data_IF_767163038254
#
_entry.id   IF_767163038254
#
_cell.length_a   1.000
_cell.length_b   1.000
_cell.length_c   1.000
_cell.angle_alpha   90.00
_cell.angle_beta   90.00
_cell.angle_gamma   90.00
#
_symmetry.space_group_name_H-M   'P 1'
#
loop_
_entity.id
_entity.type
_entity.pdbx_description
1 polymer ?
#
# COMPACT_ATOMS: atom_id res chain seq x y z
N UNK A 1 27.71 -4.78 -6.07
CA UNK A 1 27.04 -4.34 -5.31
C UNK A 1 25.37 -5.00 -5.73
N UNK A 2 24.27 -4.86 -4.36
CA UNK A 2 23.28 -5.39 -4.00
C UNK A 2 22.19 -4.94 -5.07
N UNK A 3 21.60 -5.42 -5.91
CA UNK A 3 20.47 -4.53 -6.70
C UNK A 3 19.30 -3.85 -6.14
N UNK A 4 19.11 -4.64 -4.74
CA UNK A 4 17.67 -3.99 -3.92
C UNK A 4 18.40 -3.85 -2.09
N UNK A 5 19.15 -2.97 -2.52
CA UNK A 5 19.84 -2.74 -0.94
C UNK A 5 18.75 -2.32 0.44
N UNK A 6 18.99 -2.94 1.37
CA UNK A 6 17.76 -2.48 2.01
C UNK A 6 18.09 -1.07 2.73
N UNK A 7 17.01 -0.26 2.86
CA UNK A 7 16.95 1.10 2.42
C UNK A 7 17.48 1.33 4.36
N UNK A 8 18.14 2.48 4.26
CA UNK A 8 18.79 2.82 5.39
C UNK A 8 17.92 3.37 6.52
N UNK A 9 16.62 3.44 6.71
CA UNK A 9 15.58 4.35 7.42
C UNK A 9 14.79 2.33 7.72
N UNK A 10 14.66 1.54 7.40
CA UNK A 10 14.99 0.36 7.61
C UNK A 10 15.58 -0.64 8.32
N UNK A 11 16.81 -0.37 8.33
CA UNK A 11 17.59 -0.75 9.08
C UNK A 11 17.62 -1.07 10.09
N UNK A 12 17.64 -2.01 11.23
CA UNK A 12 17.29 -2.30 12.81
C UNK A 12 15.35 -2.39 12.73
N UNK A 13 14.66 -2.61 11.96
CA UNK A 13 13.61 -2.55 11.47
C UNK A 13 12.99 -3.96 11.26
N UNK A 14 13.64 -4.20 10.02
CA UNK A 14 13.43 -5.37 9.41
C UNK A 14 15.13 -6.03 8.82
N UNK A 15 14.75 -7.15 8.13
CA UNK A 15 16.15 -8.17 7.63
C UNK A 15 15.99 -7.47 6.18
N UNK A 16 17.22 -7.60 5.35
CA UNK A 16 17.45 -7.95 4.38
C UNK A 16 16.53 -8.98 3.27
N UNK A 17 16.61 -9.78 3.89
CA UNK A 17 15.50 -10.97 3.86
C UNK A 17 14.49 -10.72 3.55
N UNK A 18 13.88 -10.53 5.13
CA UNK A 18 12.27 -10.11 5.14
C UNK A 18 11.87 -9.46 4.25
N UNK A 19 12.75 -8.48 3.84
CA UNK A 19 12.33 -6.82 2.85
C UNK A 19 12.81 -8.01 1.39
N UNK A 20 13.57 -8.74 0.86
CA UNK A 20 13.57 -9.16 -0.27
C UNK A 20 12.21 -10.11 -0.90
N UNK A 21 12.09 -10.99 0.47
CA UNK A 21 10.75 -11.67 0.18
C UNK A 21 9.43 -10.73 0.23
N UNK A 22 9.42 -9.56 0.96
CA UNK A 22 8.35 -8.22 0.60
C UNK A 22 8.11 -8.24 -0.64
N UNK A 23 9.49 -8.27 -1.13
CA UNK A 23 9.60 -7.38 -2.68
C UNK A 23 9.20 -7.98 -3.88
N UNK A 24 9.74 -9.92 -3.69
CA UNK A 24 9.50 -10.63 -4.68
C UNK A 24 8.20 -10.77 -4.69
N UNK A 25 7.03 -10.91 -3.49
CA UNK A 25 5.84 -11.11 -3.24
C UNK A 25 4.54 -10.42 -4.06
N UNK A 26 4.99 -8.85 -3.76
CA UNK A 26 4.79 -7.57 -4.26
C UNK A 26 4.81 -7.74 -5.36
N UNK A 27 6.33 -7.79 -6.02
CA UNK A 27 6.41 -7.82 -7.78
C UNK A 27 5.34 -8.65 -8.36
N UNK A 28 5.18 -9.75 -7.65
CA UNK A 28 4.70 -11.01 -8.40
C UNK A 28 2.99 -10.67 -8.91
N UNK A 29 2.89 -10.16 -7.24
CA UNK A 29 0.83 -10.25 -7.40
C UNK A 29 1.13 -9.20 -8.19
N UNK A 30 1.49 -7.55 -8.69
CA UNK A 30 1.28 -7.14 -9.58
C UNK A 30 1.11 -7.37 -10.87
N UNK A 31 2.38 -7.79 -11.26
CA UNK A 31 2.29 -8.27 -12.59
C UNK A 31 1.26 -9.30 -12.91
N UNK A 32 0.95 -10.63 -11.92
CA UNK A 32 -0.19 -11.17 -12.41
C UNK A 32 -1.44 -10.88 -12.17
N UNK A 33 -2.07 -9.74 -11.49
CA UNK A 33 -2.77 -8.37 -12.03
C UNK A 33 -2.93 -7.66 -12.91
N UNK A 34 -2.12 -7.09 -13.51
CA UNK A 34 -1.78 -6.08 -14.57
C UNK A 34 -1.75 -7.32 -16.04
N UNK A 35 -1.18 -8.33 -15.83
CA UNK A 35 -1.14 -9.48 -17.03
C UNK A 35 -2.75 -10.09 -16.21
N UNK A 36 -3.83 -9.96 -16.15
CA UNK A 36 -5.21 -10.06 -15.65
C UNK A 36 -6.17 -9.04 -16.29
N UNK A 37 -5.29 -8.06 -16.68
CA UNK A 37 -6.09 -6.96 -17.05
C UNK A 37 -5.32 -6.40 -18.34
N UNK A 38 -4.82 -7.25 -19.40
CA UNK A 38 -4.38 -7.25 -20.68
C UNK A 38 -2.87 -6.75 -20.97
N UNK A 39 -2.39 -6.40 -19.82
CA UNK A 39 -0.56 -5.76 -19.84
C UNK A 39 0.17 -7.16 -20.12
N UNK A 40 0.33 -7.76 -21.20
CA UNK A 40 0.79 -9.10 -21.52
C UNK A 40 2.71 -8.62 -21.50
N UNK A 41 3.10 -7.54 -21.21
CA UNK A 41 4.23 -6.55 -21.30
C UNK A 41 4.84 -6.74 -19.92
N UNK A 42 4.01 -7.04 -18.40
CA UNK A 42 4.97 -7.34 -17.68
C UNK A 42 5.68 -7.99 -16.89
N UNK A 43 6.86 -7.07 -16.35
CA UNK A 43 8.04 -8.31 -16.10
C UNK A 43 7.80 -7.74 -14.85
N UNK A 44 8.89 -9.29 -13.85
CA UNK A 44 8.65 -8.99 -12.48
C UNK A 44 10.18 -8.15 -12.13
N UNK A 45 10.82 -8.40 -12.74
CA UNK A 45 12.34 -7.20 -12.95
C UNK A 45 12.20 -5.74 -12.92
N UNK A 46 11.45 -5.63 -14.15
CA UNK A 46 10.74 -4.34 -13.80
C UNK A 46 10.47 -3.80 -12.65
N UNK A 47 8.88 -4.29 -12.30
CA UNK A 47 8.03 -4.65 -11.01
C UNK A 47 8.65 -4.26 -9.90
N UNK A 48 10.12 -4.77 -9.50
CA UNK A 48 10.94 -5.17 -8.55
C UNK A 48 11.96 -3.77 -8.19
N UNK A 49 12.41 -3.35 -9.48
CA UNK A 49 12.89 -1.99 -9.62
C UNK A 49 11.85 -0.48 -9.43
N UNK A 50 10.82 -0.29 -9.89
CA UNK A 50 10.10 0.29 -9.52
C UNK A 50 9.60 0.73 -8.27
N UNK A 51 9.29 -0.45 -7.44
CA UNK A 51 8.66 -1.02 -6.30
C UNK A 51 10.03 -0.66 -5.45
N UNK A 52 11.35 -0.58 -5.22
CA UNK A 52 12.56 -0.66 -4.95
C UNK A 52 12.45 0.67 -4.65
N UNK A 53 12.42 1.43 -6.26
CA UNK A 53 12.62 3.00 -6.23
C UNK A 53 10.96 3.84 -5.19
N UNK A 54 10.32 3.38 -5.49
CA UNK A 54 9.03 3.64 -4.48
C UNK A 54 9.41 3.53 -2.97
N UNK A 55 9.93 2.50 -2.57
CA UNK A 55 10.01 2.61 -1.32
C UNK A 55 11.55 3.55 -0.70
N UNK A 56 12.62 3.47 -1.90
CA UNK A 56 12.96 4.79 -1.41
C UNK A 56 12.66 6.25 -1.36
N UNK A 57 11.86 6.42 -2.28
CA UNK A 57 11.36 7.45 -2.23
C UNK A 57 9.78 7.58 -0.88
N UNK A 58 9.77 6.53 -0.65
CA UNK A 58 8.38 7.07 0.76
C UNK A 58 9.44 7.34 1.59
N UNK A 59 10.59 7.35 2.31
CA UNK A 59 11.55 7.39 3.42
C UNK A 59 10.72 6.41 4.52
N UNK A 60 10.08 5.38 4.23
CA UNK A 60 9.30 4.86 5.15
C UNK A 60 7.92 5.66 5.58
N UNK A 61 7.58 6.40 5.03
CA UNK A 61 6.17 6.91 5.35
C UNK A 61 5.22 6.70 4.05
N UNK A 62 3.91 6.48 4.62
CA UNK A 62 2.76 6.59 3.40
C UNK A 62 2.75 7.93 2.56
N UNK A 63 3.27 7.61 1.25
CA UNK A 63 2.62 8.50 0.44
C UNK A 63 1.61 9.62 0.64
N UNK A 64 0.54 9.32 0.70
CA UNK A 64 -0.96 10.15 0.51
C UNK A 64 -0.97 10.87 2.12
N UNK A 65 -0.52 10.02 2.79
CA UNK A 65 -1.52 10.93 4.52
C UNK A 65 0.10 11.27 5.59
N UNK A 66 1.56 10.87 5.04
CA UNK A 66 2.66 11.07 6.06
C UNK A 66 2.62 10.07 6.68
N UNK A 67 2.35 9.55 7.18
CA UNK A 67 2.08 9.02 8.29
C UNK A 67 3.25 7.92 8.45
N UNK A 68 3.86 7.21 9.50
CA UNK A 68 5.00 7.15 9.45
C UNK A 68 4.17 4.67 9.38
N UNK A 69 5.57 4.58 8.31
CA UNK A 69 4.30 3.15 8.34
C UNK A 69 5.41 1.90 9.00
N UNK A 70 4.40 0.72 9.35
CA UNK A 70 4.57 -0.45 10.36
C UNK A 70 5.53 -1.21 9.42
N UNK A 71 6.39 -1.14 9.23
CA UNK A 71 7.44 -1.95 8.35
C UNK A 71 7.92 -3.32 9.35
N UNK A 72 8.15 -3.15 10.34
CA UNK A 72 8.06 -3.85 11.74
C UNK A 72 7.01 -5.40 11.66
N UNK A 73 5.81 -4.86 10.93
CA UNK A 73 4.68 -5.95 10.49
C UNK A 73 4.88 -6.56 9.21
N UNK A 74 5.60 -6.96 8.41
CA UNK A 74 6.17 -7.34 7.08
C UNK A 74 6.52 -8.78 7.85
N UNK A 75 5.90 -9.87 7.13
CA UNK A 75 4.96 -11.41 7.24
C UNK A 75 4.16 -11.71 8.19
N UNK A 76 4.04 -10.46 9.04
CA UNK A 76 3.43 -11.17 10.21
C UNK A 76 1.45 -11.25 10.15
N UNK A 77 1.18 -10.92 8.98
CA UNK A 77 -0.11 -10.99 8.31
C UNK A 77 -0.74 -12.93 8.49
N UNK A 78 -1.75 -13.03 9.15
CA UNK A 78 -2.31 -14.32 9.02
C UNK A 78 -3.46 -14.54 8.39
N UNK A 79 -3.32 -15.43 7.69
CA UNK A 79 -5.01 -15.21 6.45
C UNK A 79 -5.94 -16.18 7.64
N UNK A 80 -5.26 -16.63 9.04
CA UNK A 80 -6.07 -17.95 9.44
C UNK A 80 -7.09 -16.92 10.68
N UNK A 81 -6.26 -15.64 11.33
CA UNK A 81 -6.25 -14.56 11.96
C UNK A 81 -7.63 -14.06 11.32
N UNK A 82 -7.17 -13.65 10.02
CA UNK A 82 -8.05 -12.43 9.13
C UNK A 82 -9.69 -13.23 8.89
N UNK A 83 -9.73 -14.69 8.85
CA UNK A 83 -10.88 -15.51 8.74
C UNK A 83 -11.82 -15.62 10.05
N UNK A 84 -11.12 -15.39 11.29
CA UNK A 84 -11.35 -15.51 12.46
C UNK A 84 -11.86 -14.55 12.98
N UNK A 85 -11.06 -13.40 13.08
CA UNK A 85 -11.08 -12.29 14.06
C UNK A 85 -11.38 -10.99 12.85
N UNK A 86 -11.90 -11.28 11.66
CA UNK A 86 -12.03 -10.01 10.26
C UNK A 86 -11.46 -8.92 10.63
N UNK A 87 -12.25 -7.70 10.82
CA UNK A 87 -12.06 -6.35 11.39
C UNK A 87 -11.14 -6.47 11.80
N UNK A 88 -11.27 -6.68 12.96
CA UNK A 88 -10.21 -6.46 14.72
C UNK A 88 -9.25 -7.07 14.15
N UNK A 89 -8.68 -7.85 13.68
CA UNK A 89 -7.10 -8.60 12.89
C UNK A 89 -6.57 -7.08 12.07
N UNK A 90 -7.66 -6.93 11.25
CA UNK A 90 -7.35 -6.06 9.85
C UNK A 90 -6.95 -4.68 10.54
N UNK A 91 -7.58 -4.40 11.34
CA UNK A 91 -7.26 -2.98 12.08
C UNK A 91 -5.63 -2.86 12.62
N UNK A 92 -4.50 -3.95 13.14
CA UNK A 92 -3.50 -4.10 13.72
C UNK A 92 -2.59 -4.40 12.50
N UNK A 93 -3.09 -4.21 11.08
CA UNK A 93 -2.87 -4.12 10.03
C UNK A 93 -2.16 -2.46 9.42
N UNK A 94 -3.13 -1.91 9.68
CA UNK A 94 -3.81 -0.51 8.67
C UNK A 94 -2.76 -0.01 8.12
N UNK A 95 -1.67 0.08 9.12
CA UNK A 95 0.06 0.83 9.06
C UNK A 95 0.74 -0.26 7.96
N UNK A 96 0.80 -1.15 8.10
CA UNK A 96 1.44 -1.81 7.29
C UNK A 96 1.78 -1.89 5.23
N UNK A 97 2.87 -1.52 5.33
CA UNK A 97 3.42 -1.00 3.75
C UNK A 97 2.77 -1.94 2.74
N UNK A 98 2.17 -1.20 2.02
CA UNK A 98 1.52 -1.47 1.08
C UNK A 98 2.41 -1.12 -0.60
N UNK A 99 1.87 -1.73 -1.84
CA UNK A 99 2.35 -0.71 -2.85
C UNK A 99 0.70 -0.74 -3.63
N UNK A 100 0.82 0.72 -4.05
CA UNK A 100 -0.35 1.12 -4.59
C UNK A 100 -0.11 1.51 -6.14
N UNK A 101 -1.05 1.27 -7.39
CA UNK A 101 -0.53 1.55 -8.68
C UNK A 101 -0.80 3.05 -8.58
N UNK A 102 0.00 3.81 -9.82
CA UNK A 102 0.26 4.78 -10.24
C UNK A 102 -0.77 4.67 -11.53
N UNK A 103 -1.86 5.13 -12.04
CA UNK A 103 -2.79 4.88 -12.92
C UNK A 103 -2.94 3.33 -13.17
N UNK A 104 -3.71 2.89 -14.21
CA UNK A 104 -4.58 1.76 -14.54
C UNK A 104 -4.01 0.41 -14.61
N UNK A 105 -2.64 0.25 -14.58
CA UNK A 105 -1.72 -0.61 -15.00
C UNK A 105 -1.50 -1.36 -16.25
N UNK A 106 -2.18 -0.37 -16.71
CA UNK A 106 -1.80 -0.78 -18.61
C UNK A 106 -0.16 -0.18 -19.06
N UNK A 107 0.25 0.74 -18.52
CA UNK A 107 1.61 0.79 -19.12
C UNK A 107 3.01 0.17 -18.36
N UNK A 108 3.86 1.84 -18.14
CA UNK A 108 4.97 1.22 -17.36
C UNK A 108 4.50 1.22 -15.96
N UNK A 109 5.48 0.13 -15.16
CA UNK A 109 5.07 -0.13 -13.56
C UNK A 109 5.58 1.30 -12.80
N UNK A 110 4.68 2.35 -12.15
CA UNK A 110 4.63 3.38 -11.59
C UNK A 110 4.31 3.09 -10.29
N UNK A 111 4.41 3.07 -9.01
CA UNK A 111 3.88 2.72 -7.77
C UNK A 111 4.52 3.72 -6.93
N UNK A 112 3.50 3.97 -5.72
CA UNK A 112 3.41 4.81 -4.18
C UNK A 112 3.58 3.40 -3.32
N UNK A 113 3.97 3.96 -2.19
CA UNK A 113 4.22 3.21 -0.99
C UNK A 113 3.14 3.38 -0.04
N UNK A 114 2.53 2.74 0.56
CA UNK A 114 1.26 3.92 1.58
C UNK A 114 0.87 2.19 2.74
N UNK A 115 0.05 3.08 3.48
CA UNK A 115 -0.20 2.21 4.38
C UNK A 115 -1.49 1.03 3.78
N UNK A 116 -1.99 -0.18 4.47
CA UNK A 116 -2.80 -0.66 3.60
C UNK A 116 -4.45 -0.53 4.46
N UNK A 117 -4.19 0.41 5.34
CA UNK A 117 -6.08 1.02 4.93
C UNK A 117 -6.12 2.50 4.21
N UNK A 118 -5.06 3.01 3.94
CA UNK A 118 -4.79 4.35 2.33
C UNK A 118 -5.33 3.54 1.09
N UNK A 119 -4.51 2.51 1.01
CA UNK A 119 -4.92 1.69 -0.38
C UNK A 119 -6.07 1.07 -0.31
N UNK A 120 -6.63 0.72 0.65
CA UNK A 120 -8.15 0.16 0.88
C UNK A 120 -9.27 1.62 1.06
N UNK A 121 -9.04 2.81 1.21
CA UNK A 121 -9.73 3.90 1.34
C UNK A 121 -9.74 4.28 -0.50
N UNK A 122 -8.18 4.22 -1.02
CA UNK A 122 -8.32 5.23 -2.20
C UNK A 122 -8.89 4.33 -3.13
N UNK A 123 -8.77 2.89 -2.89
CA UNK A 123 -9.36 1.57 -4.32
C UNK A 123 -8.81 2.03 -5.36
N UNK A 124 -10.14 2.15 -6.21
CA UNK A 124 -9.88 2.82 -7.68
C UNK A 124 -9.67 4.13 -7.97
N UNK A 125 -9.77 4.64 -6.94
CA UNK A 125 -9.90 6.18 -6.97
C UNK A 125 -8.57 6.83 -7.40
N UNK A 126 -8.17 8.07 -8.49
CA UNK A 126 -7.43 8.94 -8.55
C UNK A 126 -6.79 9.83 -7.32
N UNK A 127 -6.29 10.09 -7.28
CA UNK A 127 -5.73 11.54 -6.52
C UNK A 127 -6.96 12.05 -6.03
N UNK A 128 -6.84 12.94 -7.21
CA UNK A 128 -8.38 13.76 -7.45
C UNK A 128 -9.38 13.69 -6.88
N UNK A 129 -9.78 12.37 -7.24
CA UNK A 129 -11.43 12.15 -7.17
C UNK A 129 -11.11 11.29 -5.41
N UNK A 130 -9.88 11.02 -5.08
CA UNK A 130 -9.76 10.68 -3.63
C UNK A 130 -9.84 12.37 -2.68
N UNK A 131 -9.50 13.41 -3.20
CA UNK A 131 -9.37 14.31 -2.52
C UNK A 131 -10.64 14.98 -2.65
N UNK A 132 -11.49 15.20 -3.73
CA UNK A 132 -12.64 15.46 -3.95
C UNK A 132 -13.58 14.82 -3.42
N UNK A 133 -13.60 13.72 -2.81
CA UNK A 133 -14.47 12.64 -2.40
C UNK A 133 -14.49 13.11 -0.37
N UNK A 134 -12.86 13.17 -0.32
CA UNK A 134 -12.76 13.44 1.07
C UNK A 134 -13.29 15.22 1.92
N UNK A 135 -12.89 15.68 0.92
CA UNK A 135 -13.66 17.45 0.87
C UNK A 135 -15.44 17.38 0.76
N UNK A 136 -15.86 16.38 0.12
CA UNK A 136 -17.69 16.87 0.22
C UNK A 136 -17.72 15.65 1.65
N UNK A 137 -16.87 14.71 2.24
CA UNK A 137 -17.27 14.40 3.33
C UNK A 137 -16.97 14.77 4.03
N UNK A 138 -16.04 15.64 4.29
CA UNK A 138 -15.50 16.81 5.03
C UNK A 138 -17.01 17.97 5.80
N UNK A 139 -17.47 18.27 4.04
CA UNK A 139 -18.23 19.29 4.24
C UNK A 139 -19.96 18.87 4.89
N UNK A 140 -20.04 17.42 4.52
CA UNK A 140 -21.15 16.75 5.01
C UNK A 140 -21.10 16.63 6.51
N UNK A 141 -19.93 16.13 7.24
CA UNK A 141 -19.70 15.64 8.32
C UNK A 141 -20.05 16.98 9.49
N UNK A 142 -20.06 18.61 8.88
CA UNK A 142 -20.56 19.68 9.53
C UNK A 142 -21.73 19.69 9.96
N UNK A 143 -22.35 19.09 8.63
CA UNK A 143 -24.16 19.04 8.92
C UNK A 143 -24.24 17.41 9.73
N UNK A 144 -23.60 17.46 10.25
CA UNK A 144 -24.29 16.02 11.12
C UNK A 144 -24.98 16.38 12.68
N UNK A 145 -25.72 15.47 12.69
CA UNK A 145 -26.29 16.23 14.19
C UNK A 145 -25.39 15.78 15.40
N UNK A 146 -24.96 15.97 16.27
CA UNK A 146 -23.99 15.86 17.27
C UNK A 146 -24.65 14.23 17.92
N UNK A 147 -23.59 13.21 17.42
CA UNK A 147 -24.08 11.70 17.98
C UNK A 147 -24.45 10.48 16.73
N UNK A 148 -24.64 11.75 15.70
CA UNK A 148 -25.33 10.70 14.22
C UNK A 148 -24.60 9.57 14.39
N UNK A 149 -25.34 8.42 13.73
CA UNK A 149 -24.37 6.96 13.61
C UNK A 149 -24.13 6.67 12.27
N UNK A 150 -24.25 7.74 11.07
CA UNK A 150 -23.80 7.45 9.65
C UNK A 150 -22.36 6.80 9.48
N UNK A 151 -21.77 6.80 10.27
CA UNK A 151 -20.27 6.33 10.46
C UNK A 151 -19.75 5.15 11.32
N UNK A 152 -21.10 4.67 12.18
CA UNK A 152 -20.95 3.49 13.17
C UNK A 152 -20.62 2.52 13.04
#
# INVERSE_FOLDING_TARGET
MRKYELPAFLVGVVTQAKYDRWLERKSATHVKRDRHRGNRGAKIAEYKVAIHSAVIRSEGLDSYTKEKLHWDLLSKWSNEEAKNRRRQHKREFYLLPTVDHVGDGSGEPEFNICAMLTNDVKSDLSHEELLDFCEKLLKAADRWSAGSDVLK
#
